data_IF_822934873888
#
_entry.id   IF_822934873888
#
_cell.length_a   1.000
_cell.length_b   1.000
_cell.length_c   1.000
_cell.angle_alpha   90.00
_cell.angle_beta   90.00
_cell.angle_gamma   90.00
#
_symmetry.space_group_name_H-M   'P 1'
#
loop_
_entity.id
_entity.type
_entity.pdbx_description
1 polymer ?
#
# COMPACT_ATOMS: atom_id res chain seq x y z
N UNK A 1 33.05 -16.76 -39.78
CA UNK A 1 33.63 -15.41 -39.23
C UNK A 1 32.06 -14.98 -38.96
N UNK A 2 32.04 -14.73 -37.60
CA UNK A 2 30.59 -14.01 -37.28
C UNK A 2 28.97 -14.37 -37.49
N UNK A 3 28.22 -15.21 -36.59
CA UNK A 3 27.69 -14.74 -35.26
C UNK A 3 26.05 -14.86 -35.89
N UNK A 4 25.56 -15.51 -35.48
CA UNK A 4 24.25 -15.18 -34.19
C UNK A 4 23.10 -14.53 -34.73
N UNK A 5 21.72 -15.17 -34.22
CA UNK A 5 21.43 -16.29 -33.71
C UNK A 5 19.91 -15.73 -33.68
N UNK A 6 18.91 -16.52 -34.73
CA UNK A 6 17.61 -16.82 -34.35
C UNK A 6 16.92 -17.23 -33.52
N UNK A 7 16.46 -16.67 -31.68
CA UNK A 7 15.74 -17.39 -31.05
C UNK A 7 14.36 -16.76 -31.46
N UNK A 8 13.51 -17.81 -31.86
CA UNK A 8 12.03 -17.83 -31.49
C UNK A 8 11.79 -17.77 -29.98
N UNK A 9 11.81 -16.54 -29.89
CA UNK A 9 11.07 -16.45 -28.32
C UNK A 9 9.64 -16.90 -28.42
N UNK A 10 8.66 -17.61 -27.66
CA UNK A 10 7.59 -18.04 -27.59
C UNK A 10 7.31 -17.12 -26.20
N UNK A 11 6.31 -16.76 -26.18
CA UNK A 11 5.21 -15.97 -24.75
C UNK A 11 6.00 -16.07 -23.77
N UNK A 12 6.70 -15.38 -23.06
CA UNK A 12 6.65 -15.16 -21.67
C UNK A 12 7.12 -13.13 -21.40
N UNK A 13 6.78 -12.57 -22.36
CA UNK A 13 6.40 -11.47 -21.46
C UNK A 13 5.38 -10.09 -21.80
N UNK A 14 4.54 -11.39 -21.37
CA UNK A 14 3.13 -10.48 -21.32
C UNK A 14 3.07 -10.05 -19.47
N UNK A 15 3.61 -10.51 -18.53
CA UNK A 15 4.04 -10.29 -17.25
C UNK A 15 4.80 -9.10 -17.35
N UNK A 16 4.04 -7.63 -16.86
CA UNK A 16 4.28 -6.41 -16.13
C UNK A 16 5.41 -5.89 -16.11
N UNK A 17 5.73 -5.16 -17.21
CA UNK A 17 5.86 -3.61 -17.05
C UNK A 17 5.25 -3.01 -16.04
N UNK A 18 4.98 -3.18 -14.81
CA UNK A 18 4.89 -2.84 -13.28
C UNK A 18 5.72 -1.60 -13.23
N UNK A 19 5.26 -0.79 -13.73
CA UNK A 19 5.91 0.58 -12.50
C UNK A 19 5.71 0.53 -11.34
N UNK A 20 7.30 0.29 -10.99
CA UNK A 20 7.87 0.29 -9.19
C UNK A 20 7.98 1.84 -9.08
N UNK A 21 6.61 2.38 -8.93
CA UNK A 21 6.29 3.83 -7.66
C UNK A 21 6.57 2.67 -6.64
N UNK A 22 6.98 4.04 -5.82
CA UNK A 22 7.93 3.67 -4.31
C UNK A 22 6.81 4.42 -3.62
N UNK A 23 6.07 2.27 -2.98
CA UNK A 23 5.26 2.90 -1.83
C UNK A 23 5.68 2.71 -0.76
N UNK A 24 5.96 4.45 -0.08
CA UNK A 24 6.46 4.81 0.98
C UNK A 24 5.62 4.32 2.06
N UNK A 25 6.00 3.33 2.80
CA UNK A 25 5.05 2.38 3.95
C UNK A 25 5.70 1.95 5.04
N UNK A 26 5.60 2.31 5.98
CA UNK A 26 5.97 2.45 7.53
C UNK A 26 5.21 1.46 8.35
N UNK A 27 5.80 0.83 9.38
CA UNK A 27 4.99 0.75 11.04
C UNK A 27 4.69 1.56 11.86
N UNK A 28 3.56 1.75 12.58
CA UNK A 28 3.09 2.49 13.59
C UNK A 28 2.33 2.06 14.86
N UNK A 29 2.16 2.59 15.61
CA UNK A 29 1.26 1.62 17.06
C UNK A 29 -0.71 2.33 16.15
N UNK A 30 -1.05 1.28 16.18
CA UNK A 30 -2.77 1.53 15.81
C UNK A 30 -3.14 2.40 16.42
N UNK A 31 -3.85 3.67 16.37
CA UNK A 31 -4.51 4.61 16.85
C UNK A 31 -5.91 4.42 18.26
N UNK A 32 -6.28 2.96 17.39
CA UNK A 32 -7.70 2.39 17.88
C UNK A 32 -6.93 1.61 19.21
N UNK A 33 -6.55 0.22 19.13
CA UNK A 33 -6.10 -0.79 19.74
C UNK A 33 -4.27 -0.73 20.39
N UNK A 34 -4.21 0.02 19.75
CA UNK A 34 -2.19 0.05 20.20
C UNK A 34 -1.23 -1.06 19.80
N UNK A 35 -1.90 -2.05 18.72
CA UNK A 35 -1.20 -2.83 17.97
C UNK A 35 -0.28 -2.53 16.70
N UNK A 36 0.30 -3.59 16.36
CA UNK A 36 0.84 -2.78 15.08
C UNK A 36 -0.11 -2.74 13.94
N UNK A 37 0.27 -1.20 13.26
CA UNK A 37 -0.60 -0.81 12.05
C UNK A 37 0.22 -0.27 10.63
N UNK A 38 0.10 -0.69 9.78
CA UNK A 38 0.61 -0.19 8.47
C UNK A 38 0.13 1.03 8.09
N UNK A 39 0.82 2.46 7.60
CA UNK A 39 0.91 2.87 6.98
C UNK A 39 1.51 3.50 5.58
N UNK A 40 0.94 3.64 4.83
CA UNK A 40 0.92 3.78 3.11
C UNK A 40 0.95 5.12 2.56
N UNK A 41 1.98 4.99 1.95
CA UNK A 41 1.47 6.35 0.84
C UNK A 41 0.55 6.35 -0.62
N UNK A 42 -0.14 6.30 -0.77
CA UNK A 42 -1.36 5.96 -2.43
C UNK A 42 -0.41 6.85 -3.43
N UNK A 43 -0.10 6.34 -3.92
CA UNK A 43 0.62 6.60 -5.48
C UNK A 43 -0.02 7.60 -6.57
N UNK A 44 -0.11 8.52 -6.74
CA UNK A 44 -1.04 9.20 -7.26
C UNK A 44 -1.89 10.02 -7.01
N UNK A 45 -1.99 9.94 -5.65
CA UNK A 45 -2.76 10.62 -4.94
C UNK A 45 -2.60 10.70 -3.48
N UNK A 46 -2.73 12.42 -3.20
CA UNK A 46 -2.13 13.16 -1.92
C UNK A 46 -2.74 12.47 -0.45
N UNK A 47 -2.83 10.97 -0.48
CA UNK A 47 -3.46 10.80 0.23
C UNK A 47 -2.52 9.53 0.61
N UNK A 48 -2.91 9.14 2.41
CA UNK A 48 -2.21 8.23 3.38
C UNK A 48 -3.33 7.47 4.13
N UNK A 49 -3.35 6.21 3.93
CA UNK A 49 -3.98 5.23 4.21
C UNK A 49 -3.57 4.93 5.31
N UNK A 50 -3.75 4.41 6.75
CA UNK A 50 -3.64 3.69 7.88
C UNK A 50 -4.67 2.50 8.15
N UNK A 51 -3.68 1.31 8.07
CA UNK A 51 -4.74 -0.10 8.22
C UNK A 51 -4.16 -1.00 9.19
N UNK A 52 -5.10 -1.39 10.34
CA UNK A 52 -4.87 -2.54 11.44
C UNK A 52 -5.48 -3.87 11.46
N UNK A 53 -5.10 -5.14 10.97
CA UNK A 53 -5.38 -6.27 10.89
C UNK A 53 -5.91 -6.56 12.14
N UNK A 54 -5.68 -6.17 13.40
CA UNK A 54 -5.68 -6.58 14.65
C UNK A 54 -6.83 -6.29 15.29
N UNK A 55 -7.72 -5.23 14.76
CA UNK A 55 -8.97 -4.48 15.26
C UNK A 55 -9.61 -3.95 14.00
N UNK A 56 -9.51 -4.34 12.37
CA UNK A 56 -10.01 -4.06 11.48
C UNK A 56 -9.74 -2.10 11.48
N UNK A 57 -8.91 -1.38 12.13
CA UNK A 57 -8.98 -0.20 11.94
C UNK A 57 -8.52 0.50 10.36
N UNK A 58 -9.31 1.39 9.89
CA UNK A 58 -8.96 1.75 8.74
C UNK A 58 -8.91 3.52 9.25
N UNK A 59 -8.48 4.20 8.25
CA UNK A 59 -8.31 5.42 7.97
C UNK A 59 -7.43 5.70 7.05
N UNK A 60 -8.23 6.78 6.00
CA UNK A 60 -7.67 7.45 4.89
C UNK A 60 -7.83 8.97 4.75
N UNK A 61 -6.52 9.37 4.84
CA UNK A 61 -6.29 11.07 5.34
C UNK A 61 -5.65 11.34 4.24
N UNK A 62 -6.15 12.66 3.54
CA UNK A 62 -5.26 13.64 2.66
C UNK A 62 -4.03 14.16 3.42
N UNK A 63 -2.88 13.91 2.88
CA UNK A 63 -1.48 14.50 3.39
C UNK A 63 -1.36 15.97 3.21
N UNK A 64 -1.91 16.62 2.42
CA UNK A 64 -1.57 17.83 1.92
C UNK A 64 -2.75 18.75 3.46
N UNK A 65 -3.64 18.51 3.27
CA UNK A 65 -4.91 19.32 4.40
C UNK A 65 -5.39 18.42 5.47
N UNK A 66 -4.82 17.44 6.05
CA UNK A 66 -4.82 16.59 7.13
C UNK A 66 -6.30 16.08 7.05
N UNK A 67 -7.34 16.05 6.26
CA UNK A 67 -8.70 15.70 5.67
C UNK A 67 -9.15 14.65 5.83
N UNK A 68 -9.75 14.00 6.84
CA UNK A 68 -9.88 12.53 7.29
C UNK A 68 -10.98 12.34 5.16
N UNK A 69 -10.82 11.57 4.70
CA UNK A 69 -11.34 11.06 3.35
C UNK A 69 -12.18 9.75 3.55
N UNK A 70 -11.78 9.06 4.56
CA UNK A 70 -12.74 7.73 4.76
C UNK A 70 -11.79 7.18 6.48
N UNK A 71 -12.93 6.54 7.14
CA UNK A 71 -12.28 5.88 8.33
C UNK A 71 -13.24 5.22 8.84
N UNK A 72 -12.89 3.43 9.14
CA UNK A 72 -13.59 3.11 10.08
C UNK A 72 -12.57 2.43 11.50
N UNK A 73 -13.44 2.35 12.33
CA UNK A 73 -12.70 2.85 14.17
C UNK A 73 -13.88 1.08 14.48
N UNK A 74 -13.38 0.29 14.44
CA UNK A 74 -14.30 -1.03 15.29
C UNK A 74 -14.40 -0.66 17.02
N UNK A 75 -15.36 -0.55 17.84
CA UNK A 75 -15.23 -0.45 18.73
C UNK A 75 -14.42 -1.45 20.15
N UNK A 76 -13.36 -1.34 20.67
CA UNK A 76 -12.78 -2.43 21.70
C UNK A 76 -13.91 -2.93 22.85
N UNK A 77 -13.87 -3.61 22.36
CA UNK A 77 -14.48 -4.68 23.42
C UNK A 77 -13.55 -4.35 25.24
N UNK A 78 -13.80 -3.52 26.01
CA UNK A 78 -12.87 -3.48 26.77
C UNK A 78 -14.17 -4.15 28.26
N UNK A 79 -13.36 -5.59 28.51
CA UNK A 79 -13.94 -6.34 29.65
C UNK A 79 -13.19 -6.53 30.80
#
# INVERSE_FOLDING_TARGET
>A
MKLQTTLKITDLNFFRIQDKAMDCSYSLPCPNCGAPALRRYLHNSSLRETTCETCDYLMVSCEETGNVVESYAPGLYSF
#
